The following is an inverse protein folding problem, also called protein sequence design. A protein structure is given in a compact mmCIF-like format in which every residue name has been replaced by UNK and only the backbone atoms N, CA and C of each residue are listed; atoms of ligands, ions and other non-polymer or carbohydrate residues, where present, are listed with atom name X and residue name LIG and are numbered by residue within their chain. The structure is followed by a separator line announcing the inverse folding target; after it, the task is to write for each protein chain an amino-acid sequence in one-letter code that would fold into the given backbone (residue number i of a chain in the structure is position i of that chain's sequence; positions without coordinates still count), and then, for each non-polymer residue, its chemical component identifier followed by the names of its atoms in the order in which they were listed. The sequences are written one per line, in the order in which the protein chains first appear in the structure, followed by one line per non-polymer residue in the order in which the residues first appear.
data_IF_737566472828
#
_entry.id   IF_737566472828
#
_cell.length_a   1.000
_cell.length_b   1.000
_cell.length_c   1.000
_cell.angle_alpha   90.00
_cell.angle_beta   90.00
_cell.angle_gamma   90.00
#
_symmetry.space_group_name_H-M   'P 1'
#
loop_
_entity.id
_entity.type
_entity.pdbx_description
1 polymer ?
#
# COMPACT_ATOMS: atom_id res chain seq x y z
N UNK A 1 -1.10 52.04 -12.74
CA UNK A 1 -0.43 51.34 -13.90
C UNK A 1 -0.47 50.12 -13.26
N UNK A 2 -1.99 49.27 -13.31
CA UNK A 2 -2.29 47.69 -13.27
C UNK A 2 -2.00 47.04 -14.54
N UNK A 3 -1.01 45.97 -14.97
CA UNK A 3 -0.24 45.20 -15.24
C UNK A 3 -1.69 44.19 -16.13
N UNK A 4 -2.32 44.20 -16.47
CA UNK A 4 -3.30 43.00 -17.29
C UNK A 4 -2.48 42.51 -18.19
N UNK A 5 -2.13 41.02 -17.01
CA UNK A 5 -1.66 39.78 -17.51
C UNK A 5 -2.60 39.39 -18.75
N UNK A 6 -2.61 39.41 -19.74
CA UNK A 6 -3.20 38.45 -21.08
C UNK A 6 -2.48 37.36 -21.24
N UNK A 7 -3.08 36.24 -21.28
CA UNK A 7 -3.10 34.95 -21.38
C UNK A 7 -2.09 34.53 -23.04
N UNK A 8 -1.29 34.14 -23.48
CA UNK A 8 -0.90 34.20 -24.45
C UNK A 8 -1.89 33.48 -25.56
N UNK A 9 -2.03 33.39 -26.77
CA UNK A 9 -3.10 33.58 -27.70
C UNK A 9 -2.88 31.31 -27.96
N UNK A 10 -3.93 30.69 -27.74
CA UNK A 10 -3.43 29.27 -28.17
C UNK A 10 -2.97 28.86 -29.66
N UNK A 11 -1.54 28.86 -29.16
CA UNK A 11 -1.03 28.01 -30.70
C UNK A 11 -1.45 26.70 -31.27
N UNK A 12 -1.62 26.92 -32.40
CA UNK A 12 -2.44 25.98 -33.25
C UNK A 12 -1.24 24.93 -33.81
N UNK A 13 -0.98 24.45 -32.72
CA UNK A 13 0.18 22.79 -33.71
C UNK A 13 0.01 22.37 -32.24
N UNK A 14 -0.31 22.74 -31.10
CA UNK A 14 0.02 21.47 -29.97
C UNK A 14 -1.15 20.56 -29.92
N UNK A 15 -1.00 19.35 -29.19
CA UNK A 15 -1.64 18.45 -29.08
C UNK A 15 -2.18 18.03 -27.80
N UNK A 16 -3.35 19.11 -27.50
CA UNK A 16 -3.86 18.79 -26.12
C UNK A 16 -4.11 17.04 -25.96
N UNK A 17 -3.22 16.25 -24.55
CA UNK A 17 -3.64 15.23 -24.16
C UNK A 17 -4.51 15.69 -22.99
N UNK A 18 -5.67 15.69 -23.11
CA UNK A 18 -6.78 15.15 -22.07
C UNK A 18 -5.82 14.11 -20.86
N UNK A 19 -6.01 14.57 -19.85
CA UNK A 19 -5.44 13.77 -19.18
C UNK A 19 -6.20 12.85 -17.92
N UNK A 20 -7.82 13.02 -18.79
CA UNK A 20 -8.76 12.44 -18.44
C UNK A 20 -8.12 10.73 -19.24
N UNK A 21 -8.06 9.84 -18.45
CA UNK A 21 -8.32 8.58 -18.96
C UNK A 21 -9.51 8.21 -19.61
N UNK A 22 -9.72 8.83 -21.07
CA UNK A 22 -10.55 7.87 -21.74
C UNK A 22 -9.81 6.66 -22.19
N UNK A 23 -10.69 5.58 -22.22
CA UNK A 23 -10.38 4.64 -22.29
C UNK A 23 -9.96 4.42 -24.03
N UNK A 24 -8.60 3.88 -24.42
CA UNK A 24 -8.54 3.72 -25.65
C UNK A 24 -9.71 3.18 -26.99
N UNK A 25 -10.93 3.94 -26.98
CA UNK A 25 -11.39 3.66 -27.53
C UNK A 25 -11.18 2.98 -29.16
N UNK A 26 -11.24 1.60 -29.63
CA UNK A 26 -10.79 1.04 -30.63
C UNK A 26 -12.04 1.81 -31.55
N UNK A 27 -12.31 2.89 -32.73
CA UNK A 27 -13.47 3.56 -33.11
C UNK A 27 -13.83 2.25 -34.02
N UNK A 28 -14.98 1.55 -33.56
CA UNK A 28 -16.52 0.81 -34.35
C UNK A 28 -16.92 2.28 -34.49
N UNK A 29 -17.34 2.54 -35.74
CA UNK A 29 -17.94 3.50 -36.39
C UNK A 29 -19.57 4.09 -35.70
N UNK A 30 -20.27 2.68 -34.69
CA UNK A 30 -21.21 2.96 -34.18
C UNK A 30 -21.32 3.57 -32.83
N UNK A 31 -22.06 4.95 -33.11
CA UNK A 31 -22.21 5.52 -32.55
C UNK A 31 -23.53 5.27 -31.16
N UNK A 32 -23.43 4.55 -30.38
CA UNK A 32 -24.65 4.35 -29.85
C UNK A 32 -24.60 3.30 -28.66
N UNK A 33 -23.30 2.95 -28.80
CA UNK A 33 -23.24 2.30 -26.58
C UNK A 33 -22.72 3.07 -25.50
N UNK A 34 -23.85 3.61 -25.03
CA UNK A 34 -23.86 3.94 -23.74
C UNK A 34 -23.29 2.59 -23.16
N UNK A 35 -22.03 2.31 -22.10
CA UNK A 35 -21.77 0.79 -21.53
C UNK A 35 -23.05 0.75 -20.93
N UNK A 36 -23.90 -0.46 -21.26
CA UNK A 36 -24.97 -0.74 -20.44
C UNK A 36 -24.44 -1.61 -19.17
N UNK A 37 -25.63 -1.34 -18.34
CA UNK A 37 -25.35 -2.74 -17.26
C UNK A 37 -25.11 -4.09 -17.80
N UNK A 38 -25.39 -4.26 -19.18
CA UNK A 38 -25.42 -5.75 -19.66
C UNK A 38 -23.35 -5.87 -19.52
N UNK A 39 -22.52 -5.45 -20.43
CA UNK A 39 -21.33 -5.06 -20.35
C UNK A 39 -20.54 -4.96 -19.08
N UNK A 40 -21.29 -4.34 -17.67
CA UNK A 40 -20.72 -4.67 -16.67
C UNK A 40 -21.08 -6.30 -16.53
N UNK A 41 -22.43 -6.73 -16.74
CA UNK A 41 -22.02 -8.06 -16.11
C UNK A 41 -21.56 -9.08 -16.78
N UNK A 42 -21.32 -9.16 -18.14
CA UNK A 42 -20.59 -10.04 -19.02
C UNK A 42 -18.88 -9.77 -18.55
N UNK A 43 -18.89 -8.61 -18.39
CA UNK A 43 -17.27 -8.54 -17.48
C UNK A 43 -17.18 -9.74 -16.30
N UNK A 44 -18.30 -9.26 -15.34
CA UNK A 44 -18.33 -9.77 -14.62
C UNK A 44 -18.62 -11.72 -14.76
N UNK A 45 -18.95 -12.22 -15.58
CA UNK A 45 -18.74 -13.52 -15.94
C UNK A 45 -17.69 -14.38 -15.79
N UNK A 46 -16.30 -12.97 -16.92
CA UNK A 46 -15.33 -13.70 -17.08
C UNK A 46 -14.16 -13.02 -15.83
N UNK A 47 -14.70 -12.41 -15.12
CA UNK A 47 -13.81 -12.44 -13.76
C UNK A 47 -13.08 -13.31 -13.29
N UNK A 48 -12.20 -12.98 -12.88
CA UNK A 48 -11.43 -14.61 -12.25
C UNK A 48 -10.01 -13.57 -10.98
N UNK A 49 -9.30 -14.57 -10.08
CA UNK A 49 -8.67 -14.41 -9.27
C UNK A 49 -7.34 -15.72 -9.37
N UNK A 50 -6.26 -15.31 -10.27
CA UNK A 50 -5.28 -16.14 -10.04
C UNK A 50 -4.32 -16.00 -8.76
N UNK A 51 -4.17 -16.63 -7.91
CA UNK A 51 -2.78 -16.40 -6.69
C UNK A 51 -1.60 -17.02 -7.79
N UNK A 52 -0.75 -16.17 -8.23
CA UNK A 52 0.67 -16.70 -8.47
C UNK A 52 2.15 -16.83 -7.24
N UNK A 53 1.93 -16.02 -6.33
CA UNK A 53 2.61 -16.28 -5.00
C UNK A 53 2.10 -15.92 -3.71
N UNK A 54 2.51 -16.70 -2.67
CA UNK A 54 2.46 -16.46 -1.29
C UNK A 54 3.88 -16.73 -0.65
N UNK A 55 4.14 -15.70 -0.68
CA UNK A 55 5.58 -15.70 0.54
C UNK A 55 5.30 -16.89 1.68
N UNK A 56 6.14 -17.94 2.03
CA UNK A 56 6.65 -18.58 3.01
C UNK A 56 5.99 -18.47 4.21
N UNK A 57 6.20 -17.15 4.68
CA UNK A 57 5.60 -16.54 5.67
C UNK A 57 4.51 -16.12 5.54
N UNK A 58 3.98 -15.76 4.58
CA UNK A 58 2.27 -15.27 4.37
C UNK A 58 2.09 -13.56 4.58
N UNK A 59 3.15 -13.19 4.54
CA UNK A 59 3.21 -11.38 4.53
C UNK A 59 3.16 -11.09 3.06
N UNK A 60 3.79 -11.61 1.94
CA UNK A 60 3.60 -10.91 0.45
C UNK A 60 3.01 -11.80 -0.05
N UNK A 61 1.49 -11.28 -0.83
CA UNK A 61 0.46 -11.79 -1.79
C UNK A 61 0.97 -11.38 -3.03
N UNK A 62 1.07 -11.97 -4.57
CA UNK A 62 0.56 -11.71 -5.88
C UNK A 62 -0.24 -12.50 -6.17
N UNK A 63 -0.83 -11.97 -7.29
CA UNK A 63 -2.36 -12.32 -7.48
C UNK A 63 -2.79 -11.52 -8.57
N UNK A 64 -3.06 -12.50 -9.61
CA UNK A 64 -3.82 -11.70 -11.06
C UNK A 64 -4.83 -11.15 -10.74
N UNK A 65 -5.91 -10.20 -10.92
CA UNK A 65 -7.17 -9.88 -10.86
C UNK A 65 -7.38 -9.76 -12.62
N UNK A 66 -8.46 -10.65 -12.78
CA UNK A 66 -9.11 -10.32 -14.43
C UNK A 66 -10.35 -9.79 -14.82
N UNK A 67 -10.87 -9.33 -15.52
CA UNK A 67 -12.53 -9.26 -16.04
C UNK A 67 -13.25 -8.53 -14.81
N UNK A 68 -11.74 -7.37 -14.52
CA UNK A 68 -12.63 -6.47 -13.35
C UNK A 68 -12.51 -4.96 -13.78
N UNK A 69 -12.59 -3.73 -13.41
CA UNK A 69 -12.42 -2.48 -13.62
C UNK A 69 -11.54 -1.66 -13.16
N UNK A 70 -10.63 -0.94 -13.85
CA UNK A 70 -9.65 -0.21 -13.09
C UNK A 70 -10.32 -0.07 -11.77
N UNK A 71 -11.59 0.86 -11.85
CA UNK A 71 -12.70 1.48 -10.29
C UNK A 71 -12.14 0.44 -9.31
N UNK A 72 -12.81 -0.43 -9.42
CA UNK A 72 -13.07 -1.49 -8.50
C UNK A 72 -11.42 -2.27 -8.22
N UNK A 73 -10.79 -2.64 -9.28
CA UNK A 73 -8.93 -2.22 -8.90
C UNK A 73 -8.70 -1.72 -7.87
N UNK A 74 -8.93 -0.39 -7.79
CA UNK A 74 -8.72 0.89 -7.26
C UNK A 74 -9.29 1.19 -5.79
N UNK A 75 -10.18 0.95 -5.81
CA UNK A 75 -11.01 0.33 -4.45
C UNK A 75 -10.77 -0.60 -3.30
N UNK A 76 -10.21 -1.77 -3.90
CA UNK A 76 -9.86 -2.97 -3.33
C UNK A 76 -8.43 -2.41 -2.83
N UNK A 77 -7.48 -1.51 -3.58
CA UNK A 77 -6.25 -1.04 -3.13
C UNK A 77 -6.32 0.24 -1.98
N UNK A 78 -7.38 0.88 -1.83
CA UNK A 78 -7.37 2.13 -1.05
C UNK A 78 -8.29 1.20 0.13
N UNK A 79 -9.11 0.14 0.35
CA UNK A 79 -9.37 -0.07 1.24
C UNK A 79 -8.53 -0.93 2.12
N UNK A 80 -7.69 -1.68 1.60
CA UNK A 80 -6.39 -2.25 1.89
C UNK A 80 -5.33 -1.45 2.76
N UNK A 81 -5.31 -0.29 2.19
CA UNK A 81 -4.24 1.24 2.56
C UNK A 81 -5.38 1.99 3.77
N UNK A 82 -6.87 2.09 3.71
CA UNK A 82 -7.20 2.94 4.63
C UNK A 82 -8.22 2.16 5.73
N UNK A 83 -9.07 1.43 5.41
CA UNK A 83 -10.10 1.10 5.68
C UNK A 83 -9.58 -0.58 6.38
N UNK A 84 -9.04 -1.19 6.19
CA UNK A 84 -8.65 -2.38 7.02
C UNK A 84 -8.51 -1.90 8.52
N UNK A 85 -8.68 -2.61 9.61
CA UNK A 85 -8.22 -1.34 11.02
C UNK A 85 -7.20 -2.54 11.27
N UNK A 86 -6.13 -2.11 12.37
CA UNK A 86 -4.77 -2.62 12.94
C UNK A 86 -4.88 -1.83 14.52
N UNK A 87 -3.96 -2.58 14.99
CA UNK A 87 -3.78 -2.09 16.49
C UNK A 87 -1.91 -1.67 16.05
N UNK A 88 -2.52 -0.38 16.89
CA UNK A 88 -1.02 0.69 16.80
C UNK A 88 -1.24 1.09 17.99
N UNK A 89 -0.21 2.26 18.74
CA UNK A 89 -0.15 2.49 19.73
C UNK A 89 -0.75 4.08 19.61
N UNK A 90 -1.33 4.79 20.29
CA UNK A 90 -1.96 6.07 20.54
C UNK A 90 -1.65 7.02 21.73
N UNK A 91 -1.78 6.48 22.44
CA UNK A 91 -1.52 7.17 23.97
C UNK A 91 0.01 6.70 24.79
N UNK A 92 0.84 7.60 24.80
CA UNK A 92 1.80 7.46 25.45
C UNK A 92 2.17 8.31 26.97
N UNK A 93 1.86 7.19 27.59
CA UNK A 93 2.30 8.02 29.23
C UNK A 93 3.38 8.26 29.81
N UNK A 94 3.99 9.03 29.68
CA UNK A 94 5.37 9.60 30.49
C UNK A 94 5.61 9.77 30.94
N UNK A 95 5.83 8.75 32.00
CA UNK A 95 6.47 8.96 33.59
C UNK A 95 7.86 9.33 34.57
N UNK A 96 8.69 9.09 33.05
CA UNK A 96 10.23 9.64 33.30
C UNK A 96 10.86 9.78 31.63
N UNK A 97 11.42 10.95 31.72
CA UNK A 97 12.12 11.17 30.09
C UNK A 97 13.35 11.80 30.41
N UNK A 98 14.61 11.51 30.79
CA UNK A 98 15.60 12.11 31.19
C UNK A 98 16.64 12.21 29.36
N UNK A 99 16.28 11.40 28.58
CA UNK A 99 16.82 10.82 27.55
C UNK A 99 17.06 12.62 26.67
N UNK A 100 18.03 12.59 25.84
CA UNK A 100 18.49 13.81 24.79
C UNK A 100 17.14 13.99 24.14
N UNK A 101 15.99 13.12 23.70
CA UNK A 101 15.22 13.12 22.58
C UNK A 101 13.73 13.95 23.13
N UNK A 102 12.92 14.40 22.86
CA UNK A 102 11.89 15.18 23.70
C UNK A 102 10.74 14.23 23.45
N UNK A 103 9.88 14.69 24.12
CA UNK A 103 8.92 13.24 24.75
C UNK A 103 7.99 13.15 23.28
N UNK A 104 7.85 13.93 22.50
CA UNK A 104 6.87 14.26 21.13
C UNK A 104 7.72 13.45 20.38
N UNK A 105 8.79 13.18 20.26
CA UNK A 105 9.42 12.43 19.09
C UNK A 105 9.67 10.85 19.38
N UNK A 106 9.67 10.64 20.98
CA UNK A 106 9.32 9.16 21.48
C UNK A 106 8.37 9.14 20.84
N UNK A 107 7.06 9.62 21.49
CA UNK A 107 5.86 9.12 21.07
C UNK A 107 5.76 8.80 19.74
N UNK A 108 5.72 9.88 18.56
CA UNK A 108 5.79 9.29 17.27
C UNK A 108 6.77 8.28 16.95
N UNK A 109 7.54 7.97 17.28
CA UNK A 109 8.23 6.71 17.11
C UNK A 109 7.49 5.65 17.38
N UNK A 110 6.95 5.59 19.02
CA UNK A 110 6.49 4.31 19.75
C UNK A 110 4.87 4.33 18.73
N UNK A 111 4.44 5.40 18.18
CA UNK A 111 3.18 5.40 17.74
C UNK A 111 3.51 4.88 16.41
N UNK A 112 4.59 4.17 15.30
CA UNK A 112 5.22 3.45 14.27
C UNK A 112 4.96 2.20 14.70
N UNK A 113 6.16 1.98 16.06
CA UNK A 113 5.50 0.68 15.74
C UNK A 113 4.74 -0.46 15.53
N UNK A 114 4.76 -1.57 14.88
CA UNK A 114 3.99 -2.32 14.32
C UNK A 114 3.58 -3.44 15.50
N UNK A 115 2.22 -3.95 15.62
CA UNK A 115 2.17 -4.83 17.07
C UNK A 115 1.63 -6.10 16.43
N UNK A 116 2.16 -7.04 16.84
CA UNK A 116 1.65 -8.78 16.36
C UNK A 116 -0.36 -8.95 17.33
N UNK A 117 -1.02 -8.30 16.90
CA UNK A 117 -2.35 -8.41 17.69
C UNK A 117 -3.55 -8.60 16.65
N UNK A 118 -4.19 -8.96 17.03
CA UNK A 118 -5.07 -9.58 15.60
C UNK A 118 -6.55 -8.72 16.24
N UNK A 119 -6.70 -7.68 15.18
CA UNK A 119 -7.80 -6.04 15.35
C UNK A 119 -9.18 -7.06 15.44
N UNK A 120 -9.30 -8.35 15.23
CA UNK A 120 -10.69 -9.05 14.48
C UNK A 120 -11.27 -9.10 16.64
N UNK A 121 -9.95 -9.74 17.56
CA UNK A 121 -10.33 -9.62 18.69
C UNK A 121 -10.52 -8.40 19.69
N UNK A 122 -10.23 -7.26 19.14
CA UNK A 122 -10.74 -6.00 19.75
C UNK A 122 -12.07 -5.44 19.54
N UNK A 123 -12.38 -4.25 20.15
CA UNK A 123 -13.35 -3.51 19.50
C UNK A 123 -12.97 -2.02 19.51
N UNK A 124 -13.34 -1.26 18.97
CA UNK A 124 -13.01 0.27 19.34
C UNK A 124 -13.10 0.91 20.25
N UNK A 125 -12.34 1.66 20.69
CA UNK A 125 -12.69 2.04 21.46
C UNK A 125 -13.65 3.73 21.30
N UNK A 126 -14.50 3.71 22.49
CA UNK A 126 -15.87 4.76 21.80
C UNK A 126 -15.28 5.93 22.02
N UNK A 127 -15.30 7.04 21.87
CA UNK A 127 -15.38 8.76 21.67
C UNK A 127 -15.60 8.80 23.24
N UNK A 128 -14.70 9.44 23.51
CA UNK A 128 -14.84 10.02 25.19
C UNK A 128 -14.91 8.93 26.19
N UNK A 129 -14.82 7.38 26.20
CA UNK A 129 -14.66 7.12 26.92
C UNK A 129 -13.37 7.26 28.65
N UNK A 130 -13.60 7.42 29.87
CA UNK A 130 -12.35 7.64 30.64
C UNK A 130 -12.18 6.65 31.33
N UNK A 131 -12.66 5.30 30.77
CA UNK A 131 -11.83 3.78 31.28
C UNK A 131 -11.55 3.21 30.74
N UNK A 132 -10.57 2.62 30.73
CA UNK A 132 -9.87 1.56 29.39
C UNK A 132 -10.56 0.64 30.04
N UNK A 133 -11.03 -0.05 28.77
CA UNK A 133 -11.52 -1.53 29.01
C UNK A 133 -10.41 -2.68 28.64
N UNK A 134 -10.42 -3.96 28.52
CA UNK A 134 -9.41 -5.11 28.37
C UNK A 134 -9.66 -5.23 26.89
N UNK A 135 -11.29 -4.94 26.57
CA UNK A 135 -11.80 -5.66 25.17
C UNK A 135 -11.32 -4.46 24.35
N UNK A 136 -11.31 -3.04 24.30
CA UNK A 136 -10.06 -2.04 23.45
C UNK A 136 -8.55 -1.50 23.09
N UNK A 137 -8.11 -1.81 24.85
CA UNK A 137 -7.11 -1.30 24.55
C UNK A 137 -5.82 -2.64 25.41
N UNK A 138 -5.05 -2.59 24.84
CA UNK A 138 -3.84 -3.40 25.25
C UNK A 138 -2.85 -2.00 26.05
N UNK A 139 -2.06 -2.63 27.19
CA UNK A 139 -1.12 -1.44 27.75
C UNK A 139 0.26 -2.27 27.73
N UNK A 140 1.31 -1.38 27.24
CA UNK A 140 2.45 -2.12 27.17
C UNK A 140 3.74 -1.33 28.59
N UNK A 141 4.30 -1.62 28.81
CA UNK A 141 5.42 -1.18 29.59
C UNK A 141 7.14 -0.63 29.12
N UNK A 142 7.36 0.34 29.46
CA UNK A 142 8.73 0.78 29.00
C UNK A 142 9.01 0.92 29.96
N UNK A 143 10.70 0.33 30.71
CA UNK A 143 11.04 0.63 32.04
C UNK A 143 12.16 0.66 32.01
N UNK A 144 13.07 1.62 31.55
CA UNK A 144 14.93 1.39 31.52
C UNK A 144 15.14 2.24 32.07
N UNK A 145 15.93 1.64 33.29
CA UNK A 145 16.31 2.23 34.88
C UNK A 145 17.56 3.22 34.37
N UNK A 146 17.89 4.28 35.21
CA UNK A 146 19.20 4.98 34.88
C UNK A 146 20.30 3.72 35.47
N UNK A 147 21.60 3.92 34.27
CA UNK A 147 21.84 3.00 34.31
C UNK A 147 23.37 3.29 35.37
N UNK A 148 23.34 2.71 36.71
CA UNK A 148 25.00 3.13 37.22
C UNK A 148 26.17 2.48 37.10
N UNK A 149 27.04 3.24 36.90
CA UNK A 149 28.63 3.32 36.18
C UNK A 149 28.69 2.54 37.74
N UNK A 150 28.98 1.17 36.94
CA UNK A 150 29.57 0.08 37.92
C UNK A 150 31.33 0.64 38.25
N UNK A 151 31.80 0.47 39.45
CA UNK A 151 32.60 0.28 40.12
C UNK A 151 34.16 0.06 39.17
N UNK A 152 33.57 -1.27 38.08
CA UNK A 152 34.78 -1.96 37.45
C UNK A 152 35.23 -0.61 36.09
N UNK A 153 34.57 0.07 36.22
CA UNK A 153 35.21 0.95 34.71
C UNK A 153 35.82 2.16 35.62
N UNK A 154 35.72 2.28 36.87
CA UNK A 154 36.91 3.05 37.35
C UNK A 154 38.28 2.56 37.33
N UNK A 155 38.58 1.83 37.34
CA UNK A 155 39.40 0.64 37.41
C UNK A 155 40.35 0.82 35.65
N UNK A 156 39.15 0.51 34.82
CA UNK A 156 39.96 0.79 33.44
C UNK A 156 40.12 2.16 32.98
N UNK A 157 41.35 2.53 32.22
CA UNK A 157 41.88 3.05 31.76
C UNK A 157 41.19 4.66 31.65
N UNK A 158 41.56 5.88 32.15
CA UNK A 158 41.01 7.00 31.76
C UNK A 158 40.29 7.91 31.46
N UNK A 159 40.15 7.25 30.17
CA UNK A 159 39.26 7.67 28.58
C UNK A 159 38.32 6.78 28.66
N UNK A 160 37.99 5.33 28.84
CA UNK A 160 36.84 4.70 28.72
C UNK A 160 35.62 5.15 29.44
N UNK A 161 34.81 6.04 28.22
CA UNK A 161 33.64 6.34 28.39
C UNK A 161 32.36 5.18 28.38
N UNK A 162 31.45 5.13 29.44
CA UNK A 162 30.41 4.23 29.32
C UNK A 162 29.56 3.53 28.52
N UNK A 163 29.51 2.43 28.16
CA UNK A 163 28.93 2.52 26.80
C UNK A 163 27.38 3.06 27.01
N UNK A 164 26.79 3.83 25.71
CA UNK A 164 25.37 3.93 25.54
C UNK A 164 24.60 2.74 25.99
N UNK A 165 23.49 3.04 26.27
CA UNK A 165 22.26 1.61 26.49
C UNK A 165 21.07 2.38 24.76
N UNK A 166 21.15 1.44 24.27
CA UNK A 166 19.95 1.15 22.82
C UNK A 166 18.63 0.87 23.81
N UNK A 167 18.02 1.63 23.61
CA UNK A 167 16.53 0.94 24.15
C UNK A 167 15.88 0.39 22.48
N UNK A 168 15.64 -0.66 23.04
CA UNK A 168 14.73 -1.46 21.47
C UNK A 168 13.32 -1.36 21.96
N UNK A 169 12.42 -2.16 20.78
CA UNK A 169 11.21 -2.67 20.39
C UNK A 169 11.10 -3.45 21.43
N UNK A 170 11.80 -4.48 21.51
CA UNK A 170 12.24 -6.19 22.38
C UNK A 170 12.05 -5.54 24.10
N UNK A 171 11.97 -4.05 24.51
CA UNK A 171 12.11 -3.72 25.90
C UNK A 171 10.57 -3.70 26.04
N UNK A 172 9.74 -3.68 25.40
CA UNK A 172 8.20 -3.42 25.14
C UNK A 172 7.24 -4.36 26.27
N UNK A 173 7.21 -4.14 27.06
CA UNK A 173 6.66 -5.64 27.94
C UNK A 173 5.02 -5.15 28.26
N UNK A 174 4.11 -6.37 27.70
CA UNK A 174 2.46 -6.08 27.79
C UNK A 174 2.55 -6.31 29.43
N UNK A 175 1.50 -5.43 30.16
CA UNK A 175 1.19 -5.48 31.20
C UNK A 175 -0.37 -6.22 30.73
N UNK A 176 -0.02 -7.62 31.70
CA UNK A 176 -1.94 -8.08 31.16
C UNK A 176 -2.81 -7.26 32.02
N UNK A 177 -4.10 -7.41 31.70
CA UNK A 177 -5.13 -7.20 31.88
C UNK A 177 -5.97 -7.81 33.55
N UNK A 178 -6.43 -8.13 34.39
CA UNK A 178 -6.55 -9.17 35.37
C UNK A 178 -8.21 -9.49 34.91
N UNK A 179 -8.98 -8.67 34.23
CA UNK A 179 -10.10 -9.27 33.48
C UNK A 179 -9.86 -10.33 32.31
N UNK A 180 -8.38 -10.54 31.71
CA UNK A 180 -7.74 -10.93 30.29
C UNK A 180 -7.91 -12.69 30.68
N UNK A 181 -9.07 -13.41 30.08
CA UNK A 181 -8.97 -14.71 30.23
C UNK A 181 -7.03 -14.97 29.71
N UNK A 182 -6.76 -15.72 30.78
CA UNK A 182 -5.42 -16.60 29.95
C UNK A 182 -5.70 -17.69 28.49
N UNK A 183 -6.00 -17.04 27.57
CA UNK A 183 -6.03 -17.60 26.06
C UNK A 183 -5.07 -17.73 25.95
N UNK A 184 -4.32 -18.67 25.52
CA UNK A 184 -2.79 -19.12 25.10
C UNK A 184 -2.46 -18.11 23.47
N UNK A 185 -3.36 -17.47 23.04
CA UNK A 185 -3.16 -17.22 22.25
C UNK A 185 -2.48 -15.32 22.53
N UNK A 186 -3.02 -14.58 23.41
CA UNK A 186 -2.91 -13.43 23.93
C UNK A 186 -2.06 -13.43 23.96
N UNK A 187 -1.29 -14.23 24.24
CA UNK A 187 0.26 -14.06 24.63
C UNK A 187 1.57 -13.90 23.70
N UNK A 188 1.38 -14.29 22.59
CA UNK A 188 2.39 -13.67 21.85
C UNK A 188 2.04 -12.30 21.53
N UNK A 189 1.16 -11.32 22.02
CA UNK A 189 1.13 -9.75 21.70
C UNK A 189 2.21 -9.04 21.95
N UNK A 190 3.07 -9.07 20.81
CA UNK A 190 4.52 -8.29 20.99
C UNK A 190 4.53 -7.41 19.81
N UNK A 191 5.51 -6.49 19.89
CA UNK A 191 6.22 -5.74 18.89
C UNK A 191 6.45 -6.32 17.73
N UNK A 192 6.16 -6.33 16.46
CA UNK A 192 6.56 -7.19 15.59
C UNK A 192 7.63 -8.15 15.19
N UNK A 193 8.80 -6.63 14.96
CA UNK A 193 10.32 -6.73 15.65
C UNK A 193 10.35 -5.89 16.59
N UNK A 194 11.71 -7.09 17.37
CA UNK A 194 12.14 -7.31 18.71
C UNK A 194 13.19 -5.94 18.55
N UNK A 195 13.91 -5.62 17.25
CA UNK A 195 14.90 -4.92 16.93
C UNK A 195 14.97 -3.55 16.44
N UNK A 196 13.85 -3.06 16.51
CA UNK A 196 13.40 -1.53 16.40
C UNK A 196 14.20 -0.54 17.45
N UNK A 197 14.97 0.49 17.12
CA UNK A 197 15.63 1.52 17.82
C UNK A 197 14.64 2.60 18.07
N UNK A 198 14.47 2.62 19.40
CA UNK A 198 13.53 3.69 19.59
C UNK A 198 14.43 4.97 20.28
N UNK A 199 15.18 4.93 21.80
CA UNK A 199 16.23 6.10 21.49
C UNK A 199 17.50 5.10 21.88
N UNK A 200 18.62 6.07 22.25
CA UNK A 200 19.90 5.74 22.84
C UNK A 200 19.89 6.83 23.67
N UNK A 201 20.08 5.90 24.82
CA UNK A 201 20.41 6.70 26.05
C UNK A 201 22.08 6.57 26.21
N UNK A 202 22.46 8.09 26.72
CA UNK A 202 23.94 8.13 27.64
C UNK A 202 23.32 7.15 28.97
N UNK A 203 24.76 7.45 29.52
CA UNK A 203 24.64 6.61 31.34
C UNK A 203 23.97 7.46 31.89
N UNK A 204 23.14 7.05 33.12
CA UNK A 204 22.76 7.68 34.24
C UNK A 204 21.31 8.32 33.56
N UNK A 205 21.05 8.13 31.96
CA UNK A 205 19.39 8.61 31.61
C UNK A 205 18.36 7.37 31.94
N UNK A 206 17.24 7.82 32.12
CA UNK A 206 16.26 6.89 32.08
C UNK A 206 15.25 7.65 31.78
N UNK A 207 14.26 6.35 30.74
CA UNK A 207 12.98 6.41 30.30
C UNK A 207 12.20 5.06 31.00
N UNK A 208 11.19 6.30 31.34
CA UNK A 208 9.57 4.98 31.68
C UNK A 208 8.74 5.39 31.44
N UNK A 209 7.87 4.78 30.72
CA UNK A 209 6.56 5.01 29.99
C UNK A 209 5.29 4.09 29.91
N UNK A 210 4.29 4.18 29.30
CA UNK A 210 3.65 3.50 29.35
C UNK A 210 2.52 3.53 27.86
N UNK A 211 2.61 2.39 27.34
CA UNK A 211 1.98 2.57 25.76
C UNK A 211 0.61 2.24 26.00
N UNK A 212 -0.82 3.01 25.34
CA UNK A 212 -1.92 2.54 25.18
C UNK A 212 -1.89 2.11 23.41
N UNK A 213 -1.88 0.78 23.13
CA UNK A 213 -2.08 -0.10 21.92
C UNK A 213 -3.98 0.16 22.04
N UNK A 214 -4.62 0.33 20.74
CA UNK A 214 -5.95 0.47 19.96
C UNK A 214 -6.29 0.31 18.79
N UNK A 215 -6.84 -0.25 18.65
CA UNK A 215 -7.78 -0.65 17.37
C UNK A 215 -8.02 0.52 16.21
N UNK A 216 -7.28 0.78 15.10
CA UNK A 216 -7.85 1.95 14.64
C UNK A 216 -7.74 1.73 13.23
N UNK A 217 -8.01 2.85 11.71
CA UNK A 217 -7.92 2.76 10.48
C UNK A 217 -7.13 3.70 9.64
N UNK A 218 -6.60 3.01 8.98
CA UNK A 218 -5.71 4.12 8.03
C UNK A 218 -6.37 5.33 7.81
N UNK A 219 -7.24 5.34 7.45
CA UNK A 219 -8.16 6.72 6.85
C UNK A 219 -7.81 7.83 8.19
N UNK A 220 -7.65 7.20 9.60
CA UNK A 220 -7.39 7.85 10.36
C UNK A 220 -5.75 8.64 10.48
N UNK A 221 -4.57 7.56 10.56
CA UNK A 221 -3.61 7.74 10.51
C UNK A 221 -2.79 6.68 9.94
N UNK A 222 -1.79 6.73 9.15
CA UNK A 222 -0.92 6.00 8.62
C UNK A 222 -0.84 4.77 9.10
N UNK A 223 -0.50 4.67 10.64
CA UNK A 223 0.26 4.69 11.51
C UNK A 223 -1.08 2.73 12.14
N UNK A 224 -2.21 2.89 11.43
CA UNK A 224 -2.81 2.42 10.96
C UNK A 224 -2.95 1.50 10.12
N UNK A 225 -1.88 1.68 8.91
CA UNK A 225 -2.23 0.94 7.43
C UNK A 225 -1.84 -0.88 8.41
N UNK A 226 -2.53 -1.73 7.65
CA UNK A 226 -2.24 -2.76 7.94
C UNK A 226 -1.31 -3.22 7.41
N UNK A 227 -1.14 -2.86 5.94
CA UNK A 227 -0.17 -3.30 4.91
C UNK A 227 1.45 -2.47 4.91
N UNK A 228 2.28 -2.84 4.25
CA UNK A 228 3.58 -1.72 3.90
C UNK A 228 3.86 -1.04 2.90
N UNK A 229 2.96 -1.74 1.81
CA UNK A 229 2.69 -1.26 0.31
C UNK A 229 1.76 -2.14 -0.44
N UNK A 230 0.66 -1.44 -1.02
CA UNK A 230 -0.47 -2.21 -1.49
C UNK A 230 -0.66 -1.78 -2.91
N UNK A 231 -0.14 -2.62 -4.25
CA UNK A 231 -0.22 -1.19 -5.14
C UNK A 231 -0.99 -2.65 -6.21
N UNK A 232 -0.95 -2.23 -7.80
CA UNK A 232 -1.83 -3.33 -8.66
C UNK A 232 -0.79 -2.33 -10.10
N UNK A 233 -0.54 -3.27 -11.18
CA UNK A 233 -0.45 -2.56 -12.32
C UNK A 233 -1.07 -3.31 -13.32
N UNK A 234 -1.37 -2.91 -14.48
CA UNK A 234 -1.99 -3.54 -15.81
C UNK A 234 -1.10 -4.00 -16.28
N UNK A 235 -1.66 -5.50 -16.53
CA UNK A 235 -0.80 -6.47 -16.94
C UNK A 235 0.01 -6.49 -18.38
N UNK A 236 1.23 -5.75 -18.72
CA UNK A 236 1.70 -5.42 -20.25
C UNK A 236 1.46 -6.23 -21.36
N UNK A 237 1.67 -6.03 -22.20
CA UNK A 237 1.48 -7.17 -23.34
C UNK A 237 2.38 -6.66 -24.88
N UNK A 238 3.22 -6.68 -24.37
CA UNK A 238 4.58 -7.04 -25.57
C UNK A 238 4.44 -7.30 -27.29
N UNK A 239 4.60 -6.78 -28.19
CA UNK A 239 4.17 -7.53 -29.43
C UNK A 239 5.54 -7.07 -30.31
N UNK A 240 6.19 -7.84 -30.84
CA UNK A 240 7.25 -7.57 -31.79
C UNK A 240 6.52 -7.40 -33.37
N UNK A 241 6.40 -6.17 -33.81
CA UNK A 241 5.99 -5.84 -34.81
C UNK A 241 6.75 -6.76 -36.45
N UNK A 242 8.02 -6.73 -36.29
CA UNK A 242 9.10 -7.32 -37.27
C UNK A 242 9.96 -8.46 -36.61
N UNK A 243 10.04 -9.51 -37.36
CA UNK A 243 11.09 -9.95 -36.65
C UNK A 243 12.60 -9.56 -37.01
N UNK A 244 13.33 -9.87 -35.12
CA UNK A 244 14.68 -8.94 -34.84
C UNK A 244 15.53 -9.72 -35.01
N UNK A 245 16.65 -9.90 -35.86
CA UNK A 245 18.09 -11.06 -35.95
C UNK A 245 19.02 -10.25 -35.08
N UNK A 246 19.94 -11.46 -34.99
CA UNK A 246 21.43 -11.30 -34.60
C UNK A 246 21.69 -9.82 -33.57
N UNK A 247 22.68 -8.79 -34.31
CA UNK A 247 23.08 -7.86 -32.95
C UNK A 247 22.18 -7.06 -32.94
N UNK A 248 20.97 -6.78 -33.80
CA UNK A 248 19.45 -5.81 -33.27
C UNK A 248 19.02 -6.71 -32.64
N UNK A 249 19.22 -8.40 -32.39
CA UNK A 249 18.55 -8.80 -31.37
C UNK A 249 18.67 -8.72 -30.23
N UNK A 250 20.41 -9.21 -29.95
CA UNK A 250 21.34 -8.68 -28.32
C UNK A 250 21.11 -7.23 -28.46
N UNK A 251 21.09 -6.14 -29.47
CA UNK A 251 20.85 -4.90 -28.64
C UNK A 251 19.62 -4.67 -28.17
N UNK A 252 18.27 -5.37 -28.64
CA UNK A 252 16.98 -5.00 -28.08
C UNK A 252 17.32 -5.64 -26.59
N UNK A 253 17.22 -7.11 -26.69
CA UNK A 253 17.88 -7.85 -25.05
C UNK A 253 18.45 -6.75 -24.51
N UNK A 254 19.35 -5.97 -24.55
CA UNK A 254 20.41 -4.92 -23.57
C UNK A 254 19.68 -3.91 -23.00
N UNK A 255 18.09 -3.62 -24.17
CA UNK A 255 17.60 -2.76 -23.55
C UNK A 255 16.53 -2.50 -22.89
N UNK A 256 16.18 -4.06 -22.62
CA UNK A 256 14.81 -4.78 -22.03
C UNK A 256 15.76 -5.04 -20.25
N UNK A 257 14.64 -5.14 -19.47
CA UNK A 257 14.81 -6.11 -18.64
C UNK A 257 15.11 -7.95 -18.75
N UNK A 258 16.46 -8.02 -17.88
CA UNK A 258 16.65 -9.55 -17.85
C UNK A 258 15.21 -10.33 -18.15
N UNK A 259 15.78 -11.56 -18.88
CA UNK A 259 14.72 -12.67 -19.27
C UNK A 259 13.26 -12.23 -19.79
N UNK A 260 13.34 -10.86 -20.13
CA UNK A 260 12.02 -10.46 -20.92
C UNK A 260 12.03 -10.67 -22.42
N UNK A 261 13.44 -10.70 -23.11
CA UNK A 261 13.38 -11.74 -24.82
C UNK A 261 14.98 -12.27 -24.21
N UNK A 262 14.56 -13.42 -24.96
CA UNK A 262 15.11 -14.73 -25.27
C UNK A 262 15.67 -14.75 -26.92
N UNK A 263 16.73 -15.33 -27.09
CA UNK A 263 17.49 -15.38 -28.26
C UNK A 263 17.09 -16.64 -28.57
N UNK A 264 16.35 -17.03 -29.78
CA UNK A 264 16.06 -18.42 -30.01
C UNK A 264 16.79 -18.47 -31.49
N UNK A 265 17.40 -19.30 -31.69
CA UNK A 265 18.19 -19.99 -33.18
C UNK A 265 16.97 -20.30 -33.84
N UNK A 266 16.65 -19.47 -35.20
CA UNK A 266 16.14 -19.72 -36.35
C UNK A 266 16.33 -21.10 -36.87
N UNK A 267 15.49 -21.68 -37.86
CA UNK A 267 16.02 -22.68 -38.75
C UNK A 267 17.28 -22.61 -39.76
N UNK A 268 17.64 -21.48 -39.72
CA UNK A 268 18.50 -21.09 -40.78
C UNK A 268 20.01 -20.48 -40.05
N UNK A 269 19.83 -20.57 -38.80
CA UNK A 269 21.06 -20.76 -37.62
C UNK A 269 21.13 -19.23 -36.81
N UNK A 270 20.18 -18.51 -37.43
CA UNK A 270 20.37 -16.63 -36.92
C UNK A 270 19.77 -16.62 -35.82
N UNK A 271 20.47 -15.81 -34.94
CA UNK A 271 19.79 -15.42 -33.25
C UNK A 271 18.60 -14.76 -33.64
N UNK A 272 17.21 -15.15 -33.15
CA UNK A 272 16.23 -14.13 -33.68
C UNK A 272 15.48 -13.83 -32.13
N UNK A 273 15.07 -12.59 -31.91
CA UNK A 273 14.47 -12.42 -30.84
C UNK A 273 13.03 -12.84 -30.22
N UNK A 274 12.49 -13.40 -29.13
CA UNK A 274 11.33 -13.91 -28.82
C UNK A 274 11.16 -13.15 -27.47
N UNK A 275 9.93 -12.40 -27.55
CA UNK A 275 9.44 -12.53 -25.66
C UNK A 275 8.85 -13.40 -24.94
N UNK A 276 9.65 -13.49 -23.74
CA UNK A 276 9.49 -15.01 -23.20
C UNK A 276 8.10 -14.75 -22.03
N UNK A 277 8.33 -13.59 -21.25
CA UNK A 277 7.56 -13.08 -20.08
C UNK A 277 6.92 -11.10 -20.40
N UNK A 278 6.10 -11.08 -20.84
CA UNK A 278 5.79 -9.68 -20.92
C UNK A 278 6.00 -8.91 -19.74
N UNK A 279 5.22 -9.92 -18.30
CA UNK A 279 5.22 -9.58 -17.20
C UNK A 279 6.33 -8.65 -16.53
N UNK A 280 7.35 -9.26 -17.19
CA UNK A 280 8.85 -8.41 -16.21
C UNK A 280 9.58 -7.61 -16.84
N UNK A 281 8.22 -6.44 -17.80
CA UNK A 281 8.25 -5.20 -18.25
C UNK A 281 8.03 -4.11 -17.36
N UNK A 282 9.24 -3.20 -16.60
CA UNK A 282 9.19 -2.53 -15.53
C UNK A 282 8.21 -0.99 -16.38
N UNK A 283 8.20 -0.78 -17.59
CA UNK A 283 7.89 0.53 -17.95
C UNK A 283 9.53 1.31 -18.84
N UNK A 284 10.36 0.42 -18.79
CA UNK A 284 11.86 1.22 -19.48
C UNK A 284 11.11 1.37 -20.93
N UNK A 285 11.24 2.49 -21.67
CA UNK A 285 11.18 3.08 -22.64
C UNK A 285 12.73 3.31 -23.55
N UNK A 286 13.59 2.70 -22.91
CA UNK A 286 14.93 2.58 -24.19
C UNK A 286 14.87 2.48 -25.02
N UNK A 287 14.06 1.06 -25.88
CA UNK A 287 13.73 0.52 -27.05
C UNK A 287 13.11 1.55 -27.33
N UNK A 288 12.48 2.24 -27.20
CA UNK A 288 11.51 3.62 -28.13
C UNK A 288 12.50 4.37 -27.96
N UNK A 289 13.45 4.76 -27.83
CA UNK A 289 14.61 6.00 -27.95
C UNK A 289 15.54 5.34 -29.11
N UNK A 290 15.87 4.11 -29.73
CA UNK A 290 16.87 3.77 -30.21
C UNK A 290 15.78 4.07 -32.04
N UNK A 291 16.83 4.60 -32.57
CA UNK A 291 15.94 4.80 -33.83
C UNK A 291 16.19 4.14 -35.15
N UNK A 292 16.47 2.89 -35.01
CA UNK A 292 17.10 1.38 -35.26
C UNK A 292 15.94 0.42 -34.94
N UNK A 293 15.07 0.67 -33.50
CA UNK A 293 14.45 -0.16 -32.78
C UNK A 293 13.00 0.44 -32.40
N UNK A 294 13.01 1.70 -32.61
CA UNK A 294 11.85 2.50 -32.06
C UNK A 294 10.61 1.63 -32.61
N UNK A 295 10.59 0.89 -34.24
CA UNK A 295 9.74 0.57 -35.07
C UNK A 295 9.36 -0.88 -34.50
N UNK A 296 10.20 -1.83 -34.06
CA UNK A 296 9.84 -3.54 -33.90
C UNK A 296 9.31 -3.75 -32.26
N UNK A 297 8.91 -2.69 -31.36
CA UNK A 297 8.66 -3.16 -30.38
C UNK A 297 7.40 -2.16 -30.24
N UNK A 298 6.04 -3.21 -29.76
CA UNK A 298 4.47 -2.30 -29.33
C UNK A 298 4.58 -2.80 -28.32
N UNK A 299 4.48 -2.06 -27.56
CA UNK A 299 3.85 -1.61 -25.57
C UNK A 299 2.72 -1.42 -26.15
N UNK A 300 1.72 -2.23 -25.17
CA UNK A 300 0.27 -2.36 -24.80
C UNK A 300 0.43 -2.93 -23.55
N UNK A 301 -0.95 -2.84 -22.85
CA UNK A 301 -1.38 -2.99 -21.35
C UNK A 301 -2.92 -4.07 -21.70
N UNK A 302 -3.07 -4.54 -20.62
CA UNK A 302 -4.24 -5.46 -21.08
C UNK A 302 -4.90 -4.64 -20.17
N UNK A 303 -6.30 -4.17 -20.99
CA UNK A 303 -7.37 -3.93 -20.43
C UNK A 303 -8.07 -5.30 -19.10
N UNK A 304 -8.83 -5.16 -18.16
CA UNK A 304 -9.15 -5.55 -17.13
C UNK A 304 -8.52 -6.64 -16.42
N UNK A 305 -7.02 -6.40 -16.93
CA UNK A 305 -6.05 -7.59 -16.07
C UNK A 305 -5.24 -6.73 -15.54
N UNK A 306 -5.04 -6.95 -13.89
CA UNK A 306 -4.52 -6.05 -13.06
C UNK A 306 -3.35 -7.75 -12.19
N UNK A 307 -2.15 -7.09 -12.18
CA UNK A 307 -1.01 -8.08 -11.12
C UNK A 307 -1.21 -6.85 -9.92
N UNK A 308 -1.73 -7.57 -8.24
CA UNK A 308 -1.42 -6.83 -7.69
C UNK A 308 -0.73 -7.53 -6.74
N UNK A 309 0.01 -6.40 -5.60
CA UNK A 309 1.29 -7.43 -4.69
C UNK A 309 1.11 -6.05 -3.58
N UNK A 310 0.58 -7.19 -2.48
CA UNK A 310 -0.03 -7.04 -1.07
C UNK A 310 1.24 -7.29 -0.41
N UNK A 311 1.91 -6.42 0.47
CA UNK A 311 2.59 -6.89 1.63
C UNK A 311 2.57 -6.28 3.04
N UNK A 312 2.04 -7.14 4.07
CA UNK A 312 1.22 -6.92 5.15
C UNK A 312 2.70 -6.44 5.95
N UNK A 313 2.49 -5.77 6.88
CA UNK A 313 3.11 -5.15 8.03
C UNK A 313 3.48 -5.86 9.12
N UNK A 314 3.00 -7.21 9.07
CA UNK A 314 3.11 -8.39 10.17
C UNK A 314 1.80 -9.05 10.64
N UNK A 315 1.25 -7.58 11.22
CA UNK A 315 0.30 -7.99 11.88
C UNK A 315 -1.09 -9.60 11.89
N UNK A 316 -1.42 -9.37 10.66
CA UNK A 316 -2.01 -10.44 9.79
C UNK A 316 -1.87 -10.73 8.29
N UNK A 317 -1.97 -11.61 7.86
CA UNK A 317 -1.32 -12.53 6.77
C UNK A 317 -2.04 -11.91 5.61
N UNK A 318 -1.42 -11.41 4.52
CA UNK A 318 -1.42 -10.64 3.02
C UNK A 318 -2.97 -10.71 2.79
N UNK A 319 -3.22 -12.47 2.69
CA UNK A 319 -4.55 -13.24 1.94
C UNK A 319 -5.93 -12.73 2.77
N UNK A 320 -5.60 -13.05 4.35
CA UNK A 320 -6.59 -12.21 5.04
C UNK A 320 -6.64 -10.48 5.43
N UNK A 321 -6.00 -9.89 4.79
CA UNK A 321 -6.43 -8.43 4.52
C UNK A 321 -7.34 -8.17 3.19
N UNK A 322 -6.81 -8.89 2.22
CA UNK A 322 -7.29 -8.47 0.99
C UNK A 322 -9.25 -8.89 0.88
N UNK A 323 -9.06 -10.63 1.98
CA UNK A 323 -10.51 -11.32 2.14
C UNK A 323 -11.39 -10.34 2.89
N UNK A 324 -10.62 -8.93 3.90
CA UNK A 324 -11.30 -8.07 5.35
C UNK A 324 -11.50 -6.95 4.14
N UNK A 325 -10.64 -6.36 3.17
CA UNK A 325 -11.21 -5.22 2.85
C UNK A 325 -12.04 -5.61 1.06
N UNK A 326 -12.08 -7.02 1.68
CA UNK A 326 -13.32 -6.88 -0.23
C UNK A 326 -14.73 -6.97 0.85
N UNK A 327 -14.19 -7.15 2.19
CA UNK A 327 -16.56 -7.86 3.02
C UNK A 327 -16.51 -6.24 3.62
N UNK A 328 -15.16 -5.31 3.94
CA UNK A 328 -15.23 -3.95 4.02
C UNK A 328 -16.27 -3.01 3.34
N UNK A 329 -15.98 -3.39 2.01
CA UNK A 329 -16.37 -3.18 0.51
C UNK A 329 -17.56 -3.49 0.01
N UNK A 330 -18.17 -4.80 0.68
CA UNK A 330 -19.58 -5.11 0.32
C UNK A 330 -20.36 -4.56 1.17
N UNK A 331 -20.16 -4.81 2.82
CA UNK A 331 -20.91 -4.10 3.75
C UNK A 331 -21.16 -3.06 3.50
N UNK A 332 -20.19 -2.07 3.06
CA UNK A 332 -20.84 -0.18 2.30
C UNK A 332 -21.41 -0.42 1.70
N UNK A 333 -21.59 -1.60 0.37
CA UNK A 333 -22.50 -1.58 -0.61
C UNK A 333 -24.23 -1.85 0.30
N UNK A 334 -23.80 -2.54 1.26
CA UNK A 334 -24.78 -3.24 1.40
C UNK A 334 -25.56 -2.04 2.76
N UNK A 335 -25.22 -1.46 3.36
CA UNK A 335 -25.23 -0.29 4.04
C UNK A 335 -26.17 1.04 2.98
N UNK A 336 -25.49 1.06 2.07
CA UNK A 336 -25.59 1.84 1.04
C UNK A 336 -27.00 1.60 0.52
N UNK A 337 -27.76 0.49 -0.36
CA UNK A 337 -28.25 -0.04 -0.54
C UNK A 337 -29.54 -0.21 0.12
N UNK A 338 -29.14 -0.16 1.95
CA UNK A 338 -30.32 0.12 3.01
C UNK A 338 -30.73 1.23 3.02
N UNK A 339 -30.16 2.37 2.45
CA UNK A 339 -30.22 3.75 2.59
C UNK A 339 -30.88 4.02 1.49
N UNK A 340 -30.47 3.72 0.18
CA UNK A 340 -30.98 4.36 -0.69
C UNK A 340 -32.50 4.55 -0.69
N UNK A 341 -33.53 5.31 -1.21
CA UNK A 341 -34.70 5.18 -1.38
C UNK A 341 -35.09 4.11 -2.16
N UNK A 342 -36.23 2.83 -1.96
CA UNK A 342 -36.37 1.76 -3.20
C UNK A 342 -37.26 2.46 -4.65
N UNK A 343 -37.69 3.91 -3.89
CA UNK A 343 -38.51 4.75 -4.89
C UNK A 343 -37.73 6.01 -5.29
N UNK A 344 -36.74 6.07 -6.45
CA UNK A 344 -36.14 7.22 -6.81
C UNK A 344 -37.48 8.26 -7.46
N UNK A 345 -37.18 9.12 -6.67
CA UNK A 345 -37.63 10.60 -7.06
C UNK A 345 -37.13 11.04 -7.66
N UNK A 346 -36.78 11.03 -9.21
CA UNK A 346 -36.61 11.48 -10.16
C UNK A 346 -36.50 13.10 -10.72
N UNK A 347 -38.13 12.98 -10.18
CA UNK A 347 -38.53 13.88 -10.60
C UNK A 347 -38.52 15.66 -10.04
N UNK A 348 -37.42 15.59 -9.14
CA UNK A 348 -36.93 16.48 -8.21
C UNK A 348 -35.43 16.83 -8.41
N UNK A 349 -34.83 16.14 -9.89
CA UNK A 349 -33.46 16.84 -10.01
C UNK A 349 -34.59 17.19 -11.75
N UNK A 350 -34.50 18.52 -11.23
CA UNK A 350 -34.47 19.60 -12.56
C UNK A 350 -33.01 19.47 -13.24
N UNK A 351 -32.20 19.13 -14.54
CA UNK A 351 -31.13 19.83 -14.41
C UNK A 351 -30.89 21.23 -14.85
N UNK A 352 -30.30 22.37 -14.56
CA UNK A 352 -30.27 24.00 -14.46
C UNK A 352 -30.23 23.58 -15.87
N UNK A 353 -31.51 24.20 -17.27
CA UNK A 353 -30.41 24.43 -18.52
C UNK A 353 -29.87 25.45 -18.47
N UNK A 354 -28.68 25.22 -18.78
CA UNK A 354 -27.57 26.13 -18.60
C UNK A 354 -28.08 26.98 -20.31
N UNK A 355 -28.78 27.40 -20.44
CA UNK A 355 -29.25 28.03 -21.83
C UNK A 355 -28.56 29.29 -21.31
N UNK A 356 -27.38 30.14 -22.06
CA UNK A 356 -26.46 30.73 -22.33
C UNK A 356 -25.08 30.50 -22.46
N UNK A 357 -24.60 30.17 -23.02
CA UNK A 357 -23.14 30.47 -23.70
C UNK A 357 -23.40 30.63 -25.02
N UNK A 358 -23.38 31.81 -25.59
CA UNK A 358 -23.11 32.55 -27.10
C UNK A 358 -21.59 32.43 -26.88
N UNK A 359 -21.06 31.69 -27.73
CA UNK A 359 -19.73 31.78 -28.35
C UNK A 359 -19.55 32.76 -29.27
#
# INVERSE_FOLDING_TARGET
MAAQTTYPPVQSGLSCILTRHQPALFTSNNAQELPSLMGFFTLTESSGVNVREISEDGMVLQFDLTGVEPCIANSIRRSLLCDVPSMAAETVLMYQNTSVFTDDHIGSRLGLIPFRADPRKFKFRLPRATVEHPESTLIFDLSIPATKTSSALRNARKDAKPPNVNVYSSHLKLIPHPAMKPDDEKRNVRPISENILIATLLPQQELLLKLHVVKGVGKDHAKFSPVSTAMFRPKPELRLLRNVYDEEARRLQSLTPKDLIALERDTAGQEKAVIRDSRLYTGSRGVLKDPTLSDCMQIAFRENEFEFTVESVGALQSAVLVCQAIEILKKRCEFLSLICPKEPNWNNIKAEETTDYKF
#
